data_IF_649727295430
#
_entry.id   IF_649727295430
#
_cell.length_a   1.000
_cell.length_b   1.000
_cell.length_c   1.000
_cell.angle_alpha   90.00
_cell.angle_beta   90.00
_cell.angle_gamma   90.00
#
_symmetry.space_group_name_H-M   'P 1'
#
loop_
_entity.id
_entity.type
_entity.pdbx_description
1 polymer ?
#
# COMPACT_ATOMS: atom_id res chain seq x y z
N UNK A 1 17.36 -44.47 25.80
CA UNK A 1 16.32 -43.13 26.92
C UNK A 1 15.89 -42.61 26.33
N UNK A 2 14.52 -42.81 26.27
CA UNK A 2 13.54 -41.94 25.78
C UNK A 2 13.73 -40.50 26.32
N UNK A 3 13.53 -40.02 25.29
CA UNK A 3 13.13 -38.14 25.23
C UNK A 3 11.49 -38.13 25.48
N UNK A 4 11.44 -37.32 26.87
CA UNK A 4 10.39 -37.10 27.17
C UNK A 4 9.64 -35.77 26.37
N UNK A 5 9.04 -36.00 25.70
CA UNK A 5 8.38 -34.49 25.38
C UNK A 5 7.60 -33.51 26.24
N UNK A 6 8.14 -32.76 26.25
CA UNK A 6 7.76 -31.30 27.10
C UNK A 6 6.06 -31.11 26.14
N UNK A 7 5.31 -32.00 27.13
CA UNK A 7 3.70 -31.71 26.84
C UNK A 7 3.05 -30.00 26.69
N UNK A 8 1.98 -30.20 25.85
CA UNK A 8 1.66 -28.62 25.40
C UNK A 8 1.28 -28.31 26.79
N UNK A 9 1.09 -29.07 27.89
CA UNK A 9 0.32 -29.37 29.39
C UNK A 9 1.40 -28.59 30.05
N UNK A 10 2.58 -28.65 30.05
CA UNK A 10 3.94 -28.19 30.42
C UNK A 10 3.52 -26.82 30.42
N UNK A 11 3.35 -26.13 29.46
CA UNK A 11 3.09 -24.43 29.40
C UNK A 11 1.74 -24.04 29.54
N UNK A 12 1.01 -24.56 29.67
CA UNK A 12 -0.45 -24.14 30.72
C UNK A 12 -0.23 -24.01 31.96
N UNK A 13 0.25 -25.46 32.42
CA UNK A 13 0.22 -25.22 33.82
C UNK A 13 1.54 -24.01 34.34
N UNK A 14 2.75 -23.54 33.67
CA UNK A 14 3.67 -22.38 33.85
C UNK A 14 3.00 -21.42 34.02
N UNK A 15 1.73 -21.05 33.00
CA UNK A 15 1.42 -20.12 32.81
C UNK A 15 -0.06 -19.55 33.80
N UNK A 16 -0.76 -20.69 34.74
CA UNK A 16 -0.96 -20.72 35.38
C UNK A 16 -0.58 -20.31 36.60
N UNK A 17 0.27 -21.27 36.91
CA UNK A 17 1.28 -20.88 38.34
C UNK A 17 2.01 -19.45 38.14
N UNK A 18 1.97 -18.76 37.00
CA UNK A 18 2.79 -17.63 37.33
C UNK A 18 1.82 -16.50 37.43
N UNK A 19 0.24 -16.85 37.04
CA UNK A 19 -1.12 -15.84 37.60
C UNK A 19 -1.25 -15.27 35.80
N UNK A 20 -0.10 -15.73 34.98
CA UNK A 20 -0.14 -14.69 33.81
C UNK A 20 -1.46 -14.48 33.18
N UNK A 21 -2.54 -13.24 33.54
CA UNK A 21 -3.44 -12.83 32.81
C UNK A 21 -3.12 -12.66 31.13
N UNK A 22 -3.40 -13.29 30.53
CA UNK A 22 -3.51 -13.08 28.86
C UNK A 22 -4.54 -12.25 28.87
N UNK A 23 -3.76 -10.77 28.87
CA UNK A 23 -4.79 -9.40 28.68
C UNK A 23 -5.03 -9.19 27.16
N UNK A 24 -5.92 -10.56 26.69
CA UNK A 24 -6.85 -10.29 25.43
C UNK A 24 -7.60 -9.32 25.41
N UNK A 25 -6.77 -8.15 24.79
CA UNK A 25 -8.44 -6.56 24.46
C UNK A 25 -10.09 -7.07 24.09
N UNK A 26 -10.77 -6.63 24.73
CA UNK A 26 -12.30 -7.42 24.10
C UNK A 26 -12.12 -7.72 22.58
N UNK A 27 -13.39 -8.28 22.24
CA UNK A 27 -13.48 -8.87 21.22
C UNK A 27 -13.92 -7.68 20.11
N UNK A 28 -14.36 -6.68 20.75
CA UNK A 28 -14.59 -5.56 20.00
C UNK A 28 -13.71 -4.47 19.52
N UNK A 29 -12.32 -4.53 19.97
CA UNK A 29 -10.95 -3.99 20.22
C UNK A 29 -10.39 -4.96 19.76
N UNK A 30 -10.35 -6.26 19.11
CA UNK A 30 -9.87 -6.86 18.62
C UNK A 30 -9.89 -6.92 16.90
N UNK A 31 -9.71 -6.13 16.24
CA UNK A 31 -9.32 -5.44 15.24
C UNK A 31 -8.07 -6.39 14.53
N UNK A 32 -7.64 -7.27 15.19
CA UNK A 32 -6.17 -8.06 14.60
C UNK A 32 -6.21 -9.02 12.89
N UNK A 33 -6.32 -7.76 11.54
CA UNK A 33 -6.34 -8.36 10.54
C UNK A 33 -4.76 -9.00 10.88
N UNK A 34 -4.89 -10.31 10.56
CA UNK A 34 -3.63 -11.35 11.08
C UNK A 34 -2.87 -11.63 9.43
N UNK A 35 -1.38 -10.52 10.24
CA UNK A 35 -0.66 -10.08 9.51
C UNK A 35 -0.82 -9.74 8.15
N UNK A 36 -1.12 -8.96 7.98
CA UNK A 36 -1.30 -8.41 6.71
C UNK A 36 -0.08 -8.08 5.51
N UNK A 37 0.87 -8.59 6.10
CA UNK A 37 2.23 -8.99 5.60
C UNK A 37 2.24 -9.36 4.22
N UNK A 38 1.79 -10.74 4.68
CA UNK A 38 1.60 -12.04 4.45
C UNK A 38 0.52 -12.51 3.69
N UNK A 39 -0.63 -11.66 3.71
CA UNK A 39 -2.19 -11.56 3.09
C UNK A 39 -1.55 -11.28 1.27
N UNK A 40 -1.11 -11.81 0.34
CA UNK A 40 -1.66 -11.31 -1.07
C UNK A 40 -2.85 -10.72 -1.25
N UNK A 41 -4.04 -11.59 -1.00
CA UNK A 41 -5.12 -10.98 -1.31
C UNK A 41 -5.27 -9.25 -0.70
N UNK A 42 -5.01 -9.19 0.57
CA UNK A 42 -4.76 -7.80 1.17
C UNK A 42 -3.69 -6.79 0.45
N UNK A 43 -2.79 -7.62 -0.47
CA UNK A 43 -1.88 -6.56 -1.10
C UNK A 43 -2.82 -6.56 -2.71
N UNK A 44 -3.13 -7.00 -2.82
CA UNK A 44 -3.62 -7.85 -4.30
C UNK A 44 -5.22 -6.75 -4.45
N UNK A 45 -5.67 -6.15 -3.29
CA UNK A 45 -6.93 -5.51 -2.82
C UNK A 45 -6.49 -4.31 -3.11
N UNK A 46 -5.61 -3.54 -2.51
CA UNK A 46 -5.24 -2.04 -2.41
C UNK A 46 -4.32 -2.07 -3.88
N UNK A 47 -3.66 -2.63 -4.06
CA UNK A 47 -3.21 -2.65 -5.80
C UNK A 47 -4.17 -2.40 -6.83
N UNK A 48 -5.13 -2.80 -6.79
CA UNK A 48 -6.60 -3.18 -7.51
C UNK A 48 -6.93 -1.05 -7.47
N UNK A 49 -7.38 -1.07 -6.34
CA UNK A 49 -8.26 0.05 -5.94
C UNK A 49 -6.82 1.10 -5.96
N UNK A 50 -5.99 1.08 -5.75
CA UNK A 50 -4.87 2.33 -6.11
C UNK A 50 -4.50 2.61 -7.72
N UNK A 51 -4.63 1.43 -8.46
CA UNK A 51 -4.66 1.29 -10.19
C UNK A 51 -5.73 1.67 -10.32
N UNK A 52 -7.08 1.78 -10.34
CA UNK A 52 -8.37 2.05 -10.30
C UNK A 52 -8.64 3.14 -10.23
N UNK A 53 -8.46 3.67 -9.14
CA UNK A 53 -8.25 5.67 -9.13
C UNK A 53 -7.72 6.12 -9.34
N UNK A 54 -6.01 5.90 -9.14
CA UNK A 54 -5.24 6.64 -9.41
C UNK A 54 -4.12 6.50 -11.13
N UNK A 55 -4.97 5.50 -11.77
CA UNK A 55 -4.48 4.97 -12.49
C UNK A 55 -4.94 5.97 -13.95
N UNK A 56 -4.34 6.51 -15.47
CA UNK A 56 -4.95 7.06 -16.29
C UNK A 56 -5.17 6.31 -17.45
N UNK A 57 -6.47 6.79 -17.80
CA UNK A 57 -6.68 6.03 -19.49
C UNK A 57 -5.96 7.00 -20.50
N UNK A 58 -5.03 6.67 -21.45
CA UNK A 58 -4.08 7.93 -22.22
C UNK A 58 -4.20 7.05 -23.69
N UNK A 59 -5.15 7.49 -24.48
CA UNK A 59 -4.99 6.72 -25.84
C UNK A 59 -4.17 7.42 -26.54
N UNK A 60 -3.66 7.06 -27.76
CA UNK A 60 -3.36 5.59 -27.93
C UNK A 60 -2.47 4.49 -26.99
N UNK A 61 -2.25 4.92 -25.84
CA UNK A 61 -0.90 4.24 -25.13
C UNK A 61 -1.54 3.36 -24.10
N UNK A 62 -2.85 4.03 -23.40
CA UNK A 62 -3.30 2.62 -22.51
C UNK A 62 -4.81 3.08 -22.50
N UNK A 63 -5.38 2.57 -23.61
CA UNK A 63 -6.89 1.76 -22.99
C UNK A 63 -7.43 1.94 -21.79
N UNK A 64 -6.97 1.23 -20.94
CA UNK A 64 -7.68 0.87 -19.53
C UNK A 64 -6.58 1.45 -18.80
N UNK A 65 -7.25 1.26 -17.30
CA UNK A 65 -6.78 2.68 -16.17
C UNK A 65 -5.33 1.38 -15.70
N UNK A 66 -4.48 2.59 -15.96
CA UNK A 66 -2.73 2.14 -15.92
C UNK A 66 -2.30 3.41 -15.33
N UNK A 67 -1.43 2.68 -14.20
CA UNK A 67 -0.12 3.72 -13.77
C UNK A 67 1.06 3.23 -14.06
N UNK A 68 1.61 4.03 -14.72
CA UNK A 68 3.24 4.05 -15.40
C UNK A 68 4.25 4.45 -14.71
N UNK A 69 5.39 3.76 -14.89
CA UNK A 69 6.29 4.17 -14.16
C UNK A 69 6.29 3.51 -12.57
N UNK A 70 7.97 2.86 -12.00
CA UNK A 70 7.79 2.31 -10.61
C UNK A 70 7.81 2.95 -9.97
N UNK A 71 8.40 4.46 -9.94
CA UNK A 71 8.49 5.33 -8.84
C UNK A 71 7.05 5.94 -8.61
N UNK A 72 6.43 6.29 -9.70
CA UNK A 72 4.96 6.77 -9.04
C UNK A 72 4.13 5.30 -8.39
N UNK A 73 3.96 4.45 -8.95
CA UNK A 73 3.26 3.26 -8.40
C UNK A 73 3.59 3.15 -7.09
N UNK A 74 5.07 3.34 -6.59
CA UNK A 74 5.39 2.86 -5.09
C UNK A 74 5.68 3.90 -4.14
N UNK A 75 5.48 5.22 -4.66
CA UNK A 75 4.91 6.00 -3.78
C UNK A 75 3.78 6.70 -3.51
N UNK A 76 2.75 6.18 -4.22
CA UNK A 76 1.33 6.19 -4.44
C UNK A 76 1.31 5.07 -3.90
N UNK A 77 1.37 4.12 -3.70
CA UNK A 77 1.16 2.65 -2.65
C UNK A 77 1.81 2.97 -1.20
N UNK A 78 3.01 4.02 -1.23
CA UNK A 78 3.41 4.05 -0.06
C UNK A 78 2.40 4.89 0.97
N UNK A 79 2.13 5.99 0.68
CA UNK A 79 1.37 7.26 1.06
C UNK A 79 0.14 6.63 1.71
N UNK A 80 -0.51 5.61 1.31
CA UNK A 80 -1.48 4.69 1.36
C UNK A 80 -1.37 3.60 2.41
N UNK A 81 -0.23 3.07 2.02
CA UNK A 81 0.17 1.96 3.16
C UNK A 81 0.90 2.84 4.77
N UNK A 82 1.24 4.27 4.68
CA UNK A 82 1.33 5.23 5.69
C UNK A 82 0.84 6.72 5.69
N UNK A 83 -0.20 6.37 5.99
CA UNK A 83 -1.39 7.82 5.90
C UNK A 83 -0.81 8.69 6.65
N UNK A 84 -0.08 9.07 7.58
CA UNK A 84 0.26 10.09 8.57
C UNK A 84 1.71 10.96 7.69
N UNK A 85 2.46 9.96 6.48
CA UNK A 85 2.81 10.67 5.17
C UNK A 85 2.60 11.41 3.94
N UNK A 86 0.96 10.57 3.92
CA UNK A 86 0.41 11.55 3.10
C UNK A 86 -0.79 12.82 3.87
N UNK A 87 -0.61 12.74 4.78
CA UNK A 87 -0.66 13.87 6.05
C UNK A 87 0.36 14.78 5.84
N UNK A 88 1.83 14.73 5.87
CA UNK A 88 2.64 15.27 5.34
C UNK A 88 2.82 16.54 4.48
N UNK A 89 2.05 15.20 3.23
CA UNK A 89 2.57 15.70 1.76
C UNK A 89 0.99 16.60 1.92
N UNK A 90 -0.02 16.56 2.58
CA UNK A 90 -0.90 17.29 2.27
C UNK A 90 -0.54 18.93 2.88
N UNK A 91 0.06 18.60 3.43
CA UNK A 91 0.53 19.96 4.69
C UNK A 91 1.97 20.55 3.90
N UNK A 92 2.68 19.95 3.36
CA UNK A 92 3.54 20.86 2.48
C UNK A 92 3.35 21.12 1.24
N UNK A 93 2.21 20.05 0.70
CA UNK A 93 1.29 21.45 -0.24
C UNK A 93 0.44 22.59 -0.18
N UNK A 94 0.08 22.98 1.64
CA UNK A 94 -0.82 23.74 2.12
C UNK A 94 -2.16 23.58 1.60
N UNK A 95 -2.39 22.53 1.43
CA UNK A 95 -4.05 21.45 1.38
C UNK A 95 -5.08 20.76 2.26
N UNK A 96 -4.60 21.88 3.47
CA UNK A 96 -5.40 21.50 4.75
C UNK A 96 -6.95 21.47 4.32
N UNK A 97 -6.86 21.74 3.71
CA UNK A 97 -8.83 20.95 3.52
C UNK A 97 -9.20 19.76 2.76
N UNK A 98 -7.56 18.81 2.78
CA UNK A 98 -8.16 17.70 2.41
C UNK A 98 -7.35 16.90 4.03
N UNK A 99 -7.74 17.14 5.04
CA UNK A 99 -7.23 16.68 5.94
C UNK A 99 -8.25 15.61 6.31
N UNK A 100 -9.35 16.88 6.29
CA UNK A 100 -10.70 16.02 6.70
C UNK A 100 -11.18 14.37 5.78
N UNK A 101 -10.90 15.00 4.51
CA UNK A 101 -11.09 13.55 3.87
C UNK A 101 -9.84 12.64 4.48
N UNK A 102 -8.80 12.86 4.85
CA UNK A 102 -7.64 11.59 5.52
C UNK A 102 -7.98 10.86 6.86
N UNK A 103 -9.27 10.97 6.86
CA UNK A 103 -10.04 10.41 7.81
C UNK A 103 -8.54 9.25 9.13
N UNK A 104 -7.49 10.31 9.09
CA UNK A 104 -6.50 9.66 9.97
C UNK A 104 -6.78 8.76 11.61
N UNK A 105 -6.42 8.12 11.94
CA UNK A 105 -6.89 7.49 13.16
C UNK A 105 -6.00 7.74 14.06
N UNK A 106 -5.55 7.52 15.19
CA UNK A 106 -4.60 8.08 16.13
C UNK A 106 -3.45 7.00 16.10
N UNK A 107 -4.18 5.68 16.13
CA UNK A 107 -2.77 4.42 16.09
C UNK A 107 -2.38 4.69 14.79
N UNK A 108 -2.57 5.16 13.80
CA UNK A 108 -2.34 5.08 12.12
C UNK A 108 -1.13 6.50 12.25
N UNK A 109 -0.67 6.76 13.47
CA UNK A 109 0.58 8.26 13.67
C UNK A 109 1.54 7.24 14.02
N UNK A 110 1.47 6.11 15.00
CA UNK A 110 2.11 5.55 15.27
C UNK A 110 2.86 4.14 14.48
N UNK A 111 1.70 3.50 14.04
CA UNK A 111 2.18 2.05 13.30
C UNK A 111 1.35 2.36 11.76
N UNK A 112 2.56 1.36 11.02
CA UNK A 112 1.54 1.59 9.44
C UNK A 112 0.70 0.38 9.34
N UNK A 113 0.42 -0.10 8.47
CA UNK A 113 -0.76 -0.72 8.16
C UNK A 113 -0.47 -2.13 7.77
N UNK A 114 0.57 -1.98 7.16
CA UNK A 114 1.53 -2.94 6.43
C UNK A 114 2.44 -2.63 5.99
N UNK A 115 3.82 -2.40 6.83
CA UNK A 115 5.17 -1.90 6.71
C UNK A 115 6.05 -2.61 5.71
N UNK A 116 6.59 -2.00 4.78
CA UNK A 116 8.01 -2.20 3.98
C UNK A 116 8.88 -2.68 4.76
N UNK A 117 9.09 -3.92 4.34
CA UNK A 117 9.95 -4.96 5.15
C UNK A 117 11.50 -4.27 5.31
N UNK A 118 11.96 -3.49 4.34
CA UNK A 118 13.50 -3.00 4.78
C UNK A 118 13.67 -1.59 4.30
N UNK A 119 13.12 -0.48 4.90
CA UNK A 119 13.77 1.02 4.68
C UNK A 119 14.95 1.47 4.04
N UNK A 120 15.41 0.57 2.68
CA UNK A 120 16.68 0.42 2.91
C UNK A 120 16.54 1.15 1.23
N UNK A 121 15.99 0.68 -0.02
CA UNK A 121 15.65 1.16 -1.31
C UNK A 121 15.17 1.42 -2.09
N UNK A 122 14.52 3.12 -1.53
CA UNK A 122 13.56 3.39 -2.12
C UNK A 122 12.01 2.94 -2.14
N UNK A 123 10.99 3.74 -2.46
CA UNK A 123 9.67 2.77 -2.54
C UNK A 123 9.51 1.58 -2.94
N UNK A 124 10.29 0.98 -3.67
CA UNK A 124 10.01 -0.41 -4.39
C UNK A 124 10.49 -1.67 -3.19
N UNK A 125 9.39 -2.34 -3.14
CA UNK A 125 8.97 -3.53 -2.07
C UNK A 125 10.24 -4.63 -3.07
N UNK A 126 10.62 -5.58 -2.79
CA UNK A 126 10.88 -7.24 -3.30
C UNK A 126 9.75 -7.87 -3.31
N UNK A 127 9.24 -7.43 -2.04
CA UNK A 127 7.37 -8.35 -2.50
C UNK A 127 7.06 -8.10 -3.49
N UNK A 128 6.67 -6.44 -4.35
CA UNK A 128 5.96 -6.51 -5.49
C UNK A 128 6.05 -7.81 -6.66
N UNK A 129 7.22 -8.32 -6.70
CA UNK A 129 7.40 -9.21 -7.62
C UNK A 129 6.65 -10.49 -7.63
N UNK A 130 6.48 -10.81 -6.58
CA UNK A 130 5.44 -12.12 -6.48
C UNK A 130 4.05 -11.89 -6.36
N UNK A 131 3.39 -10.26 -5.42
CA UNK A 131 2.37 -10.18 -5.72
C UNK A 131 1.55 -9.63 -6.99
N UNK A 132 2.98 -8.92 -8.34
CA UNK A 132 2.16 -8.76 -9.74
C UNK A 132 1.96 -9.73 -10.27
N UNK A 133 3.17 -10.70 -9.79
CA UNK A 133 2.74 -11.93 -10.05
C UNK A 133 1.77 -12.97 -9.96
N UNK A 134 1.18 -13.09 -8.72
CA UNK A 134 -0.07 -13.37 -8.16
C UNK A 134 -0.98 -12.97 -8.59
N UNK A 135 -1.56 -11.31 -8.62
CA UNK A 135 -2.45 -10.54 -9.28
C UNK A 135 -2.49 -11.27 -11.23
N UNK A 136 -1.44 -11.15 -11.96
CA UNK A 136 -1.54 -11.39 -13.16
C UNK A 136 -1.74 -12.49 -13.57
N UNK A 137 -1.43 -13.60 -12.27
CA UNK A 137 -2.01 -15.14 -12.42
C UNK A 137 -3.47 -14.95 -12.49
N UNK A 138 -4.17 -14.32 -11.75
CA UNK A 138 -5.43 -13.96 -11.34
C UNK A 138 -6.31 -13.05 -12.71
N UNK A 139 -5.36 -12.87 -13.69
CA UNK A 139 -5.94 -12.22 -14.77
C UNK A 139 -6.23 -10.96 -14.44
N UNK A 140 -6.04 -10.44 -13.08
CA UNK A 140 -6.30 -8.82 -12.44
C UNK A 140 -5.68 -7.37 -12.89
N UNK A 141 -4.69 -7.54 -13.34
CA UNK A 141 -3.75 -6.75 -14.10
C UNK A 141 -2.89 -7.18 -14.85
N UNK A 142 -2.23 -6.32 -15.97
CA UNK A 142 -1.60 -6.57 -16.54
C UNK A 142 -0.28 -6.01 -16.77
N UNK A 143 0.84 -6.46 -16.66
CA UNK A 143 2.74 -6.01 -16.11
C UNK A 143 2.83 -5.71 -17.44
N UNK A 144 3.39 -4.69 -17.99
CA UNK A 144 4.21 -4.51 -19.35
C UNK A 144 4.96 -3.74 -19.35
N UNK A 145 5.87 -3.47 -20.25
CA UNK A 145 6.59 -2.60 -20.82
C UNK A 145 6.54 -1.86 -22.25
N UNK A 146 5.83 -0.38 -21.95
CA UNK A 146 5.29 0.31 -23.32
C UNK A 146 5.71 1.45 -23.13
N UNK A 147 5.54 2.24 -24.37
CA UNK A 147 5.56 3.93 -24.82
C UNK A 147 4.27 4.30 -23.77
N UNK A 148 4.21 5.41 -22.74
CA UNK A 148 3.66 5.90 -22.39
C UNK A 148 3.50 7.84 -23.04
N UNK A 149 4.12 8.00 -23.52
CA UNK A 149 4.30 9.28 -24.76
C UNK A 149 5.18 8.50 -25.55
N UNK A 150 5.28 9.41 -26.79
CA UNK A 150 5.59 9.40 -28.09
C UNK A 150 7.39 9.10 -27.78
N UNK A 151 7.72 9.08 -26.93
CA UNK A 151 9.79 9.10 -26.62
C UNK A 151 9.85 8.36 -25.50
N UNK A 152 8.91 7.80 -24.79
CA UNK A 152 9.72 7.08 -23.40
C UNK A 152 8.33 6.05 -23.38
N UNK A 153 9.45 4.72 -22.54
CA UNK A 153 8.95 3.58 -22.11
C UNK A 153 8.76 3.80 -21.15
N UNK A 154 7.66 3.23 -20.05
CA UNK A 154 7.69 2.43 -18.70
C UNK A 154 7.36 1.19 -18.67
N UNK A 155 7.18 0.70 -17.08
CA UNK A 155 6.67 -0.42 -16.72
C UNK A 155 5.24 0.60 -16.12
N UNK A 156 4.03 -0.47 -16.85
CA UNK A 156 3.26 0.15 -16.54
C UNK A 156 2.20 -0.99 -16.19
N UNK A 157 1.19 -0.88 -15.09
CA UNK A 157 0.35 -1.62 -14.41
C UNK A 157 -1.04 -1.14 -14.80
N UNK A 158 -1.49 -2.33 -15.40
CA UNK A 158 -2.87 -2.06 -16.06
C UNK A 158 -4.22 -2.78 -15.60
N UNK A 159 -4.77 -2.51 -15.45
CA UNK A 159 -6.04 -3.32 -14.32
C UNK A 159 -6.33 -3.75 -16.09
N UNK A 160 -7.40 -5.40 -16.09
CA UNK A 160 -7.91 -5.90 -17.10
C UNK A 160 -9.70 -5.65 -16.39
N UNK A 161 -10.37 -6.09 -17.46
CA UNK A 161 -12.21 -6.14 -17.47
C UNK A 161 -11.79 -6.97 -16.04
N UNK A 162 -11.75 -7.82 -15.41
CA UNK A 162 -11.66 -8.53 -14.84
C UNK A 162 -11.53 -7.46 -13.09
N UNK A 163 -10.27 -7.45 -13.68
CA UNK A 163 -9.54 -6.39 -12.21
C UNK A 163 -10.50 -4.97 -12.10
N UNK A 164 -11.26 -4.12 -12.87
CA UNK A 164 -11.75 -3.28 -13.05
C UNK A 164 -13.22 -3.56 -12.84
N UNK A 165 -13.58 -4.72 -12.60
CA UNK A 165 -14.98 -5.01 -12.30
C UNK A 165 -15.03 -5.42 -10.71
N UNK A 166 -13.69 -6.51 -10.27
CA UNK A 166 -13.48 -6.30 -9.29
C UNK A 166 -13.04 -4.85 -8.14
N UNK A 167 -12.57 -4.11 -8.57
CA UNK A 167 -12.14 -2.76 -8.00
C UNK A 167 -13.69 -1.45 -8.03
N UNK A 168 -14.02 -2.11 -8.89
CA UNK A 168 -15.54 -1.27 -8.48
C UNK A 168 -16.33 -1.74 -7.42
N UNK A 169 -16.16 -3.06 -7.02
CA UNK A 169 -17.28 -3.50 -6.25
C UNK A 169 -16.34 -3.49 -4.71
N UNK A 170 -14.61 -3.27 -4.47
CA UNK A 170 -13.43 -2.43 -3.62
C UNK A 170 -14.35 -1.22 -2.95
N UNK A 171 -14.38 -0.25 -4.41
CA UNK A 171 -14.80 1.20 -3.73
C UNK A 171 -16.12 1.44 -3.11
N UNK A 172 -16.95 0.50 -3.27
CA UNK A 172 -17.91 0.82 -2.46
C UNK A 172 -18.07 0.38 -1.25
N UNK A 173 -16.94 -0.82 -0.53
CA UNK A 173 -16.70 -1.54 0.63
C UNK A 173 -15.91 -0.36 1.24
N UNK A 174 -14.84 0.35 0.53
CA UNK A 174 -14.01 0.84 1.08
C UNK A 174 -13.10 2.14 1.20
N UNK A 175 -14.44 3.05 1.71
CA UNK A 175 -14.85 4.76 1.45
C UNK A 175 -13.38 5.57 1.60
N UNK A 176 -12.57 4.95 2.91
CA UNK A 176 -11.66 5.92 3.52
C UNK A 176 -10.36 5.07 2.42
N UNK A 177 -10.32 4.15 2.34
CA UNK A 177 -9.37 3.98 1.29
C UNK A 177 -9.09 5.18 -0.35
N UNK A 178 -10.54 4.97 -0.73
CA UNK A 178 -10.89 5.37 -1.67
C UNK A 178 -10.55 7.16 -1.46
N UNK A 179 -11.11 7.57 -0.12
CA UNK A 179 -11.09 9.24 -0.21
C UNK A 179 -9.28 9.57 -0.05
N UNK A 180 -8.41 8.58 0.34
CA UNK A 180 -7.09 8.73 0.54
C UNK A 180 -6.29 8.92 -0.92
N UNK A 181 -7.17 7.92 -1.40
CA UNK A 181 -6.15 7.80 -3.25
C UNK A 181 -6.49 8.74 -3.97
N UNK A 182 -7.88 9.55 -3.73
CA UNK A 182 -8.57 10.45 -4.27
C UNK A 182 -7.63 11.94 -3.62
N UNK A 183 -7.18 12.37 -2.10
CA UNK A 183 -6.06 13.17 -2.06
C UNK A 183 -5.04 12.90 -2.65
N UNK A 184 -4.52 11.81 -3.22
CA UNK A 184 -3.05 11.23 -4.38
C UNK A 184 -3.56 12.37 -5.17
N UNK A 185 -4.66 12.04 -6.04
CA UNK A 185 -4.93 12.77 -7.18
C UNK A 185 -4.65 14.14 -7.56
N UNK A 186 -5.51 14.46 -6.37
CA UNK A 186 -5.85 15.90 -6.00
C UNK A 186 -4.49 16.85 -5.71
N UNK A 187 -3.65 16.08 -5.12
CA UNK A 187 -2.27 16.51 -5.20
C UNK A 187 -1.07 16.23 -6.51
N UNK A 188 -0.96 15.01 -6.61
CA UNK A 188 -0.55 14.71 -7.89
C UNK A 188 -1.34 13.84 -8.92
N UNK A 189 -2.19 14.83 -9.83
CA UNK A 189 -2.96 14.75 -11.15
C UNK A 189 -2.11 13.11 -11.81
N UNK A 190 -3.03 12.41 -11.96
CA UNK A 190 -3.31 10.93 -12.86
C UNK A 190 -2.29 11.37 -13.72
N UNK A 191 -2.06 12.15 -14.54
CA UNK A 191 -1.08 12.21 -15.89
C UNK A 191 0.23 12.32 -15.24
N UNK A 192 0.71 13.16 -14.08
CA UNK A 192 2.11 13.42 -13.33
C UNK A 192 3.12 12.43 -13.64
N UNK A 193 4.13 12.92 -14.14
CA UNK A 193 5.13 12.00 -14.37
C UNK A 193 6.18 11.31 -13.53
N UNK A 194 6.80 10.49 -13.69
CA UNK A 194 7.52 9.69 -12.70
C UNK A 194 8.67 10.30 -12.21
N UNK A 195 9.62 11.21 -13.09
CA UNK A 195 10.07 12.66 -13.08
C UNK A 195 10.16 13.31 -11.93
N UNK A 196 8.28 14.28 -12.12
CA UNK A 196 7.77 14.89 -11.00
C UNK A 196 8.15 14.50 -9.51
N UNK A 197 7.17 12.95 -10.08
CA UNK A 197 7.57 11.99 -8.19
C UNK A 197 8.59 12.31 -8.09
N UNK A 198 9.73 12.08 -8.66
CA UNK A 198 11.06 11.63 -7.92
C UNK A 198 11.94 12.61 -7.81
N UNK A 199 11.88 13.81 -8.54
CA UNK A 199 12.02 15.04 -7.83
C UNK A 199 11.27 15.50 -6.40
N UNK A 200 10.35 15.06 -6.63
CA UNK A 200 9.17 15.38 -4.94
C UNK A 200 9.37 14.56 -3.81
N UNK A 201 10.27 13.56 -4.10
CA UNK A 201 10.56 12.56 -2.60
C UNK A 201 11.98 12.80 -2.93
N UNK A 202 12.77 13.40 -3.68
CA UNK A 202 14.47 14.08 -3.30
C UNK A 202 13.96 14.81 -2.64
N UNK A 203 13.13 15.76 -2.62
CA UNK A 203 12.74 17.49 -2.48
C UNK A 203 12.41 17.47 -0.99
N UNK A 204 11.27 16.54 -0.50
CA UNK A 204 10.68 16.46 0.51
C UNK A 204 10.71 15.62 1.54
N UNK A 205 11.29 14.07 1.16
CA UNK A 205 11.44 13.34 1.89
C UNK A 205 12.93 12.49 1.33
N UNK A 206 13.86 12.83 1.61
CA UNK A 206 15.36 12.54 1.20
C UNK A 206 15.80 11.12 1.64
N UNK A 207 15.14 10.95 3.01
CA UNK A 207 15.25 10.09 3.89
C UNK A 207 15.06 8.63 3.02
N UNK A 208 13.86 8.84 2.52
CA UNK A 208 13.06 7.72 1.69
C UNK A 208 14.05 6.73 0.95
N UNK A 209 14.75 7.85 0.07
CA UNK A 209 15.56 7.38 -1.27
C UNK A 209 16.89 6.98 -0.52
N UNK A 210 17.35 7.31 0.80
CA UNK A 210 18.79 6.92 1.24
C UNK A 210 18.63 5.54 2.12
N UNK A 211 17.46 5.46 2.28
CA UNK A 211 17.06 4.05 3.23
C UNK A 211 17.14 4.44 4.97
N UNK A 212 17.34 5.81 5.22
CA UNK A 212 17.90 6.40 6.47
C UNK A 212 16.09 6.11 7.26
N UNK A 213 16.18 5.51 8.07
CA UNK A 213 15.05 6.17 8.72
C UNK A 213 14.31 7.82 9.22
N UNK A 214 13.45 8.31 8.68
CA UNK A 214 13.12 9.42 8.65
C UNK A 214 12.61 9.79 10.27
N UNK A 215 12.93 10.83 10.56
CA UNK A 215 12.75 11.27 11.93
C UNK A 215 10.76 11.75 11.30
#
# INVERSE_FOLDING_TARGET
MEKKDSSFDDFFDILIENNVMMETAPVEEQREYIQPDDDYDFHAYRILLLIRICGIINEPFFSDYTIYGRGKFSFFDFLIRYPFYLKRVIEIEKRHILLDNLKLKPYETERAFSPMIKYIRGPWDHRYDAILNYMVSKKLIKVHFSNFNKNKKAMCLTLTELGIDISEQIIAEEPVWVSRMEIINTIFPRNTSNERIDGYIRRHFPALMLGIEGE
#
